data_IF_765452748508
#
_entry.id   IF_765452748508
#
_cell.length_a   1.000
_cell.length_b   1.000
_cell.length_c   1.000
_cell.angle_alpha   90.00
_cell.angle_beta   90.00
_cell.angle_gamma   90.00
#
_symmetry.space_group_name_H-M   'P 1'
#
loop_
_entity.id
_entity.type
_entity.pdbx_description
1 polymer ?
#
# COMPACT_ATOMS: atom_id res chain seq x y z
N UNK A 1 -13.85 -14.94 32.84
CA UNK A 1 -15.09 -13.99 33.19
C UNK A 1 -15.69 -12.73 32.55
N UNK A 2 -15.56 -12.93 31.14
CA UNK A 2 -15.82 -11.51 30.22
C UNK A 2 -16.95 -11.90 29.61
N UNK A 3 -17.40 -13.31 29.45
CA UNK A 3 -18.70 -13.85 28.86
C UNK A 3 -20.24 -13.62 30.05
N UNK A 4 -20.52 -12.74 30.87
CA UNK A 4 -21.36 -12.40 31.45
C UNK A 4 -22.19 -10.98 30.70
N UNK A 5 -22.96 -11.15 29.94
CA UNK A 5 -23.85 -10.24 28.98
C UNK A 5 -24.14 -8.91 30.30
N UNK A 6 -24.49 -9.17 30.87
CA UNK A 6 -24.87 -7.91 32.04
C UNK A 6 -23.49 -7.06 32.39
N UNK A 7 -22.67 -7.29 31.32
CA UNK A 7 -20.93 -6.60 31.05
C UNK A 7 -21.00 -5.73 29.31
N UNK A 8 -21.76 -6.06 29.38
CA UNK A 8 -22.12 -6.04 27.41
C UNK A 8 -23.16 -4.87 27.35
N UNK A 9 -23.16 -3.12 27.24
CA UNK A 9 -23.99 -2.64 26.18
C UNK A 9 -23.93 -2.38 24.82
N UNK A 10 -25.02 -2.56 24.34
CA UNK A 10 -25.63 -2.48 23.34
C UNK A 10 -25.66 -1.01 22.64
N UNK A 11 -24.74 -0.72 21.93
CA UNK A 11 -24.62 1.08 21.26
C UNK A 11 -25.45 1.19 19.96
N UNK A 12 -27.09 1.82 20.11
CA UNK A 12 -27.43 1.88 18.82
C UNK A 12 -27.21 2.80 18.14
N UNK A 13 -28.12 2.93 16.73
CA UNK A 13 -27.84 4.01 15.89
C UNK A 13 -28.91 5.87 16.75
N UNK A 14 -28.09 7.01 16.43
CA UNK A 14 -28.54 8.01 16.94
C UNK A 14 -30.26 7.49 16.99
N UNK A 15 -30.68 6.78 16.14
CA UNK A 15 -31.97 7.69 15.75
C UNK A 15 -32.45 9.39 15.12
N UNK A 16 -33.61 9.10 14.57
CA UNK A 16 -34.10 10.34 13.82
C UNK A 16 -34.21 11.40 14.61
N UNK A 17 -34.41 11.38 15.93
CA UNK A 17 -34.52 12.99 16.34
C UNK A 17 -33.63 13.46 16.95
N UNK A 18 -32.68 12.82 17.50
CA UNK A 18 -31.34 13.05 17.92
C UNK A 18 -30.44 13.73 16.46
N UNK A 19 -30.60 12.88 15.58
CA UNK A 19 -29.57 13.11 14.53
C UNK A 19 -30.45 14.45 13.87
N UNK A 20 -31.52 14.93 13.37
CA UNK A 20 -32.41 15.96 13.04
C UNK A 20 -31.75 16.98 14.44
N UNK A 21 -31.60 17.13 15.37
CA UNK A 21 -31.69 17.66 16.07
C UNK A 21 -29.95 18.21 16.40
N UNK A 22 -29.26 17.19 16.02
CA UNK A 22 -27.66 17.50 15.58
C UNK A 22 -27.16 18.48 14.49
N UNK A 23 -27.97 17.58 13.24
CA UNK A 23 -28.33 18.72 12.32
C UNK A 23 -28.50 19.83 12.11
N UNK A 24 -29.63 20.17 13.03
CA UNK A 24 -30.30 21.72 13.32
C UNK A 24 -29.04 22.62 14.13
N UNK A 25 -28.08 21.90 14.65
CA UNK A 25 -27.16 22.66 15.87
C UNK A 25 -25.69 22.97 14.82
N UNK A 26 -25.82 22.45 13.99
CA UNK A 26 -24.37 22.41 13.23
C UNK A 26 -24.77 23.49 11.66
N UNK A 27 -26.30 23.44 11.50
CA UNK A 27 -26.61 24.24 10.56
C UNK A 27 -26.50 25.54 10.79
N UNK A 28 -27.28 25.82 12.34
CA UNK A 28 -27.01 27.30 12.97
C UNK A 28 -25.68 27.40 13.25
N UNK A 29 -24.33 26.21 13.43
CA UNK A 29 -23.01 26.20 13.94
C UNK A 29 -22.06 27.24 12.59
N UNK A 30 -22.84 26.55 11.19
CA UNK A 30 -22.43 27.23 10.05
C UNK A 30 -23.27 27.87 9.56
N UNK A 31 -23.67 29.00 10.14
CA UNK A 31 -24.81 30.25 10.01
C UNK A 31 -25.49 29.99 8.46
N UNK A 32 -25.80 28.66 8.42
CA UNK A 32 -26.86 28.26 6.97
C UNK A 32 -28.41 27.81 7.29
N UNK A 33 -29.04 27.83 6.48
CA UNK A 33 -31.01 27.39 6.26
C UNK A 33 -31.05 26.65 5.45
N UNK A 34 -31.84 25.79 5.93
CA UNK A 34 -32.70 25.09 4.41
C UNK A 34 -34.28 25.67 4.44
N UNK A 35 -34.60 25.61 3.00
CA UNK A 35 -36.42 25.79 3.01
C UNK A 35 -37.07 24.21 3.59
N UNK A 36 -38.41 24.49 3.76
CA UNK A 36 -39.01 23.08 4.42
C UNK A 36 -39.06 22.52 3.20
N UNK A 37 -38.71 22.62 2.03
CA UNK A 37 -38.93 20.99 1.07
C UNK A 37 -37.48 20.22 1.09
N UNK A 38 -36.21 21.15 1.81
CA UNK A 38 -34.97 20.46 1.63
C UNK A 38 -35.04 19.90 3.06
N UNK A 39 -35.25 20.34 3.78
CA UNK A 39 -36.00 20.08 5.12
C UNK A 39 -36.41 18.50 5.13
N UNK A 40 -37.90 18.52 4.48
CA UNK A 40 -38.37 17.01 3.90
C UNK A 40 -37.05 15.97 3.32
N UNK A 41 -36.85 16.78 2.43
CA UNK A 41 -35.89 15.36 1.97
C UNK A 41 -34.65 14.82 3.28
N UNK A 42 -33.59 15.69 4.00
CA UNK A 42 -33.17 15.41 4.74
C UNK A 42 -34.00 14.40 6.19
N UNK A 43 -35.08 14.84 6.35
CA UNK A 43 -36.02 13.69 7.06
C UNK A 43 -35.81 12.44 7.01
N UNK A 44 -36.59 12.38 5.36
CA UNK A 44 -36.93 11.17 4.76
C UNK A 44 -35.35 10.52 4.65
N UNK A 45 -34.30 10.76 4.38
CA UNK A 45 -32.83 10.57 4.13
C UNK A 45 -32.36 9.98 5.40
N UNK A 46 -32.23 10.56 6.81
CA UNK A 46 -32.22 9.83 8.16
C UNK A 46 -33.47 9.17 8.70
N UNK A 47 -34.95 9.32 8.43
CA UNK A 47 -35.11 7.90 9.00
C UNK A 47 -34.73 6.61 8.49
N UNK A 48 -34.38 6.76 7.31
CA UNK A 48 -33.95 5.81 6.72
C UNK A 48 -32.42 4.50 7.24
N UNK A 49 -31.60 6.23 7.62
CA UNK A 49 -30.06 5.65 8.17
C UNK A 49 -29.87 6.94 9.49
N UNK A 50 -29.51 6.51 10.17
CA UNK A 50 -29.27 7.37 11.58
C UNK A 50 -27.82 7.29 12.37
N UNK A 51 -27.18 6.63 11.26
CA UNK A 51 -25.64 6.52 11.66
C UNK A 51 -24.89 7.74 11.72
N UNK A 52 -24.40 7.84 12.79
CA UNK A 52 -23.12 9.22 12.98
C UNK A 52 -22.49 9.51 12.08
N UNK A 53 -21.76 8.63 11.20
CA UNK A 53 -21.23 9.52 10.00
C UNK A 53 -21.93 9.31 8.71
N UNK A 54 -23.31 9.13 8.40
CA UNK A 54 -24.21 9.18 7.54
C UNK A 54 -25.03 10.76 7.93
N UNK A 55 -25.25 11.22 9.27
CA UNK A 55 -25.53 12.35 9.56
C UNK A 55 -24.29 13.45 9.11
N UNK A 56 -22.86 13.19 9.33
CA UNK A 56 -22.29 14.01 9.08
C UNK A 56 -22.06 14.35 7.56
N UNK A 57 -22.28 12.77 6.55
CA UNK A 57 -22.33 12.88 5.28
C UNK A 57 -23.24 14.01 4.61
N UNK A 58 -24.64 14.17 5.28
CA UNK A 58 -25.99 14.79 4.86
C UNK A 58 -25.67 16.08 4.96
N UNK A 59 -25.12 16.25 6.32
CA UNK A 59 -24.71 17.84 7.00
C UNK A 59 -23.79 18.13 5.96
N UNK A 60 -22.65 17.07 5.59
CA UNK A 60 -21.94 18.11 4.35
C UNK A 60 -22.52 18.82 3.04
N UNK A 61 -23.41 17.69 2.46
CA UNK A 61 -24.21 17.86 1.40
C UNK A 61 -24.88 18.80 1.68
N UNK A 62 -25.86 18.72 2.52
CA UNK A 62 -26.81 20.00 2.60
C UNK A 62 -26.43 21.54 2.75
N UNK A 63 -24.82 21.53 3.43
CA UNK A 63 -24.08 22.81 3.72
C UNK A 63 -23.88 23.32 2.13
N UNK A 64 -23.94 22.89 1.04
CA UNK A 64 -23.77 23.05 -0.36
C UNK A 64 -24.94 23.77 -1.13
N UNK A 65 -25.67 23.00 -0.33
CA UNK A 65 -27.09 23.44 -1.10
C UNK A 65 -27.67 24.85 -1.31
N UNK A 66 -28.14 25.86 -2.17
CA UNK A 66 -28.87 26.71 -1.64
C UNK A 66 -30.33 26.89 -2.21
N UNK A 67 -30.92 28.41 -1.52
CA UNK A 67 -32.27 28.24 -1.29
C UNK A 67 -33.14 27.94 -3.10
N UNK A 68 -32.06 28.03 -3.85
CA UNK A 68 -33.00 28.07 -5.14
C UNK A 68 -32.43 26.55 -5.99
N UNK A 69 -31.50 26.10 -5.27
CA UNK A 69 -31.52 24.94 -5.60
C UNK A 69 -32.26 23.76 -6.76
N UNK A 70 -32.19 23.44 -7.63
CA UNK A 70 -33.93 23.10 -8.68
C UNK A 70 -33.55 21.35 -7.62
N UNK A 71 -34.88 20.89 -7.45
CA UNK A 71 -35.39 19.34 -6.69
C UNK A 71 -34.43 18.21 -7.64
N UNK A 72 -33.86 18.50 -9.09
CA UNK A 72 -33.15 17.64 -9.49
C UNK A 72 -31.62 17.62 -8.80
N UNK A 73 -31.41 18.40 -8.24
CA UNK A 73 -30.04 18.84 -7.92
C UNK A 73 -29.85 18.57 -6.13
N UNK A 74 -31.55 18.30 -5.78
CA UNK A 74 -31.21 18.21 -4.20
C UNK A 74 -31.31 16.57 -3.95
N UNK A 75 -30.60 15.89 -3.92
CA UNK A 75 -30.63 14.52 -3.70
C UNK A 75 -29.70 14.23 -2.86
N UNK A 76 -30.42 13.27 -1.50
CA UNK A 76 -29.88 12.50 -0.81
C UNK A 76 -29.77 11.15 -0.94
N UNK A 77 -28.26 10.19 -0.64
CA UNK A 77 -28.99 8.87 -0.65
C UNK A 77 -29.35 8.13 0.45
N UNK A 78 -29.85 7.06 1.16
CA UNK A 78 -30.25 5.84 1.85
C UNK A 78 -29.37 5.60 2.78
N UNK A 79 -28.53 5.67 2.20
CA UNK A 79 -27.10 4.34 2.63
C UNK A 79 -26.06 5.33 2.91
N UNK A 80 -24.77 5.09 3.83
CA UNK A 80 -23.90 5.56 3.89
C UNK A 80 -22.86 5.44 2.61
N UNK A 81 -23.08 4.14 1.72
CA UNK A 81 -22.23 3.85 0.81
C UNK A 81 -22.62 4.51 -0.52
N UNK A 82 -24.07 4.77 -0.55
CA UNK A 82 -24.55 5.64 -2.05
C UNK A 82 -23.73 6.87 -1.29
N UNK A 83 -23.85 7.46 -0.44
CA UNK A 83 -23.39 8.95 0.00
C UNK A 83 -21.83 8.79 -0.22
N UNK A 84 -21.16 7.96 0.03
CA UNK A 84 -19.99 8.05 -0.33
C UNK A 84 -19.51 8.22 -1.82
N UNK A 85 -20.11 7.25 -2.42
CA UNK A 85 -20.03 7.32 -3.88
C UNK A 85 -20.06 8.41 -4.76
N UNK A 86 -21.84 9.40 -4.02
CA UNK A 86 -21.79 10.40 -4.87
C UNK A 86 -20.55 11.55 -4.74
N UNK A 87 -20.14 11.28 -3.22
CA UNK A 87 -19.30 12.32 -3.36
C UNK A 87 -18.01 12.03 -4.02
N UNK A 88 -17.69 10.77 -4.29
CA UNK A 88 -16.45 10.63 -5.24
C UNK A 88 -16.70 11.03 -6.63
N UNK A 89 -18.39 10.37 -7.20
CA UNK A 89 -18.78 11.14 -8.39
C UNK A 89 -18.43 12.87 -8.38
N UNK A 90 -19.28 12.92 -7.75
CA UNK A 90 -19.13 14.88 -7.38
C UNK A 90 -17.68 15.15 -7.77
N UNK A 91 -16.26 14.56 -6.92
CA UNK A 91 -15.31 14.85 -6.88
C UNK A 91 -14.34 14.62 -8.33
N UNK A 92 -14.57 13.60 -8.33
CA UNK A 92 -14.03 12.94 -9.94
C UNK A 92 -14.55 14.30 -11.37
N UNK A 93 -16.30 14.62 -11.04
CA UNK A 93 -16.54 15.23 -12.15
C UNK A 93 -16.09 17.15 -11.99
N UNK A 94 -16.06 17.41 -10.51
CA UNK A 94 -14.86 18.61 -10.55
C UNK A 94 -13.32 18.82 -11.04
N UNK A 95 -12.84 17.73 -10.62
CA UNK A 95 -11.23 17.67 -10.61
C UNK A 95 -10.50 16.88 -11.85
N UNK A 96 -11.24 16.21 -12.86
CA UNK A 96 -11.15 14.96 -13.96
C UNK A 96 -11.27 13.85 -13.20
N UNK A 97 -11.55 12.59 -14.13
CA UNK A 97 -12.09 11.21 -13.52
C UNK A 97 -11.15 10.69 -13.08
N UNK A 98 -9.97 10.91 -14.12
CA UNK A 98 -9.19 10.14 -14.23
C UNK A 98 -8.07 10.58 -12.99
N UNK A 99 -7.88 11.74 -13.11
CA UNK A 99 -7.10 11.97 -11.97
C UNK A 99 -7.53 11.59 -10.55
N UNK A 100 -8.80 11.76 -10.38
CA UNK A 100 -9.44 11.67 -8.70
C UNK A 100 -9.73 9.93 -8.32
N UNK A 101 -9.94 9.06 -9.76
CA UNK A 101 -9.73 7.86 -9.95
C UNK A 101 -8.35 7.52 -8.99
N UNK A 102 -7.34 7.52 -10.05
CA UNK A 102 -6.44 6.92 -9.44
C UNK A 102 -5.79 7.35 -8.18
N UNK A 103 -5.56 9.07 -7.93
CA UNK A 103 -5.79 9.38 -6.50
C UNK A 103 -5.76 8.48 -5.52
N UNK A 104 -7.07 8.27 -5.96
CA UNK A 104 -8.23 7.60 -4.12
C UNK A 104 -7.55 6.01 -4.34
N UNK A 105 -7.26 5.74 -5.88
CA UNK A 105 -7.21 4.25 -5.92
C UNK A 105 -5.95 3.85 -5.76
N UNK A 106 -4.59 5.15 -5.59
CA UNK A 106 -3.58 4.85 -4.71
C UNK A 106 -3.15 4.44 -3.12
N UNK A 107 -4.49 5.58 -2.60
CA UNK A 107 -4.35 5.64 -1.17
C UNK A 107 -5.02 4.39 -0.83
N UNK A 108 -6.23 3.63 -1.29
CA UNK A 108 -6.99 2.51 -1.38
C UNK A 108 -6.08 1.60 -1.45
N UNK A 109 -5.13 1.72 -2.29
CA UNK A 109 -4.39 0.06 -2.42
C UNK A 109 -3.11 -0.09 -1.22
N UNK A 110 -3.00 1.17 -0.77
CA UNK A 110 -1.38 0.96 0.02
C UNK A 110 -2.25 0.23 1.30
N UNK A 111 -0.96 0.18 1.65
CA UNK A 111 -1.30 -1.29 2.91
C UNK A 111 -1.15 -0.07 4.43
N UNK A 112 -0.50 0.63 4.41
CA UNK A 112 -0.40 1.59 5.89
C UNK A 112 -1.20 3.31 5.39
N UNK A 113 -0.96 3.78 4.20
CA UNK A 113 -1.09 4.51 3.30
C UNK A 113 -0.12 5.19 2.66
N UNK A 114 -0.51 6.27 2.37
CA UNK A 114 0.37 7.13 1.30
C UNK A 114 0.53 8.47 1.88
N UNK A 115 2.67 8.83 2.02
CA UNK A 115 2.49 10.64 2.44
C UNK A 115 2.19 10.91 1.04
N UNK A 116 2.04 12.37 1.22
CA UNK A 116 1.98 13.21 -0.28
C UNK A 116 2.23 13.15 -1.27
N UNK A 117 4.08 13.30 -0.42
CA UNK A 117 4.88 13.05 -1.45
C UNK A 117 4.94 11.86 -2.34
N UNK A 118 4.65 10.57 -1.76
CA UNK A 118 4.79 9.32 -2.30
C UNK A 118 3.51 9.18 -3.38
N UNK A 119 2.52 9.80 -3.03
CA UNK A 119 0.87 9.83 -3.65
C UNK A 119 1.36 10.97 -4.83
N UNK A 120 2.00 12.16 -4.55
CA UNK A 120 2.27 12.76 -6.15
C UNK A 120 3.21 11.80 -7.12
N UNK A 121 4.31 11.31 -6.27
CA UNK A 121 5.23 10.49 -6.79
C UNK A 121 4.58 9.59 -8.09
N UNK A 122 3.85 8.48 -7.11
CA UNK A 122 3.01 7.42 -7.95
C UNK A 122 1.85 8.15 -9.30
N UNK A 123 1.48 9.60 -8.70
CA UNK A 123 0.71 9.80 -9.95
C UNK A 123 1.67 10.11 -11.23
N UNK A 124 2.60 10.93 -10.89
CA UNK A 124 3.62 11.58 -11.92
C UNK A 124 4.41 9.50 -12.46
N UNK A 125 4.32 8.51 -11.81
CA UNK A 125 4.67 7.94 -13.18
C UNK A 125 3.16 7.17 -13.68
N UNK A 126 2.15 7.62 -13.35
CA UNK A 126 1.29 6.98 -13.84
C UNK A 126 0.98 8.07 -15.38
N UNK A 127 0.90 7.00 -16.62
CA UNK A 127 0.71 8.06 -17.80
C UNK A 127 -0.56 8.12 -18.28
N UNK A 128 -1.42 7.33 -17.54
CA UNK A 128 -2.89 7.72 -18.00
C UNK A 128 -3.30 8.92 -17.61
N UNK A 129 -2.73 9.04 -16.15
CA UNK A 129 -3.08 10.30 -15.63
C UNK A 129 -2.36 11.69 -16.40
N UNK A 130 -1.21 11.31 -16.97
CA UNK A 130 -0.54 12.38 -17.21
C UNK A 130 -0.89 13.13 -18.36
N UNK A 131 -1.24 11.68 -19.28
CA UNK A 131 -1.93 12.17 -20.64
C UNK A 131 -3.62 12.76 -20.81
N UNK A 132 -4.31 12.60 -19.65
CA UNK A 132 -5.40 13.42 -19.26
C UNK A 132 -4.92 14.70 -18.85
N UNK A 133 -3.94 15.12 -17.86
CA UNK A 133 -3.72 16.56 -17.60
C UNK A 133 -3.24 16.61 -18.93
N UNK A 134 -2.27 16.60 -19.15
CA UNK A 134 -1.50 17.17 -20.11
C UNK A 134 -1.46 17.11 -21.81
N UNK A 135 -3.37 17.32 -21.84
CA UNK A 135 -3.67 17.32 -23.55
C UNK A 135 -3.12 18.60 -23.90
N UNK A 136 -3.32 20.36 -23.83
CA UNK A 136 -3.32 21.26 -23.88
C UNK A 136 -1.88 21.64 -24.34
N UNK A 137 -0.95 21.37 -23.15
CA UNK A 137 0.38 21.73 -22.97
C UNK A 137 1.66 20.69 -23.25
N UNK A 138 2.68 20.60 -23.15
CA UNK A 138 3.66 20.07 -22.76
C UNK A 138 3.95 20.29 -21.61
N UNK A 139 4.64 19.46 -20.45
CA UNK A 139 5.26 20.55 -19.11
C UNK A 139 6.89 20.24 -19.65
N UNK A 140 7.28 21.35 -19.01
CA UNK A 140 8.95 20.77 -19.13
C UNK A 140 9.51 19.97 -18.03
N UNK A 141 8.98 19.23 -17.14
CA UNK A 141 9.57 18.13 -16.56
C UNK A 141 7.97 17.25 -16.34
N UNK A 142 7.58 16.17 -16.81
CA UNK A 142 6.85 15.28 -17.09
C UNK A 142 6.08 14.81 -15.75
N UNK A 143 5.72 15.49 -14.70
CA UNK A 143 5.12 15.36 -13.88
C UNK A 143 3.52 15.98 -12.89
N UNK A 144 3.28 15.23 -12.53
CA UNK A 144 2.11 16.40 -11.54
C UNK A 144 2.59 17.31 -11.12
N UNK A 145 1.68 18.40 -11.51
CA UNK A 145 1.43 19.67 -10.77
C UNK A 145 0.99 19.34 -9.44
N UNK A 146 1.69 19.96 -8.54
CA UNK A 146 1.60 19.44 -7.17
C UNK A 146 0.00 20.11 -6.63
N UNK A 147 -0.27 21.32 -7.10
CA UNK A 147 -1.71 22.09 -6.85
C UNK A 147 -2.97 21.06 -7.22
N UNK A 148 -2.69 20.66 -7.83
CA UNK A 148 -3.49 19.49 -8.65
C UNK A 148 -4.49 18.33 -7.50
N UNK A 149 -3.21 18.12 -6.63
CA UNK A 149 -3.73 16.91 -5.50
C UNK A 149 -3.90 17.55 -4.23
N UNK A 150 -3.16 18.68 -4.65
CA UNK A 150 -4.11 19.92 -2.77
C UNK A 150 -5.60 20.37 -3.07
N UNK A 151 -5.87 20.49 -4.11
CA UNK A 151 -7.15 21.25 -4.43
C UNK A 151 -8.37 19.78 -4.44
N UNK A 152 -7.38 18.40 -4.85
CA UNK A 152 -8.85 17.53 -4.60
C UNK A 152 -8.49 17.15 -2.87
N UNK A 153 -7.58 17.36 -2.34
CA UNK A 153 -7.68 16.78 -1.02
C UNK A 153 -8.58 17.81 -0.18
N UNK A 154 -8.64 19.54 -0.35
CA UNK A 154 -9.12 20.03 0.02
C UNK A 154 -10.33 19.58 -0.08
N UNK A 155 -11.16 19.25 -0.79
CA UNK A 155 -12.67 19.02 -1.14
C UNK A 155 -12.88 17.62 -0.66
N UNK A 156 -11.55 16.76 0.24
CA UNK A 156 -12.06 16.01 0.88
C UNK A 156 -11.90 16.01 2.56
N UNK A 157 -11.97 16.78 3.03
CA UNK A 157 -11.99 17.52 4.42
C UNK A 157 -12.34 16.08 5.52
N UNK A 158 -11.44 16.26 6.33
CA UNK A 158 -11.69 15.30 7.31
C UNK A 158 -12.47 13.74 6.57
N UNK A 159 -12.58 13.15 5.58
CA UNK A 159 -11.99 11.82 5.06
C UNK A 159 -10.74 11.23 5.26
N UNK A 160 -9.95 11.61 4.48
CA UNK A 160 -8.59 11.21 5.04
C UNK A 160 -7.87 11.92 6.46
N UNK A 161 -7.49 10.68 7.36
CA UNK A 161 -6.49 11.14 8.53
C UNK A 161 -4.69 10.73 8.07
N UNK A 162 -4.23 11.87 8.35
CA UNK A 162 -2.79 11.54 8.79
C UNK A 162 -2.52 10.74 10.09
N UNK A 163 -1.80 9.73 9.64
CA UNK A 163 -0.99 8.62 10.74
C UNK A 163 0.20 8.70 10.52
N UNK A 164 0.82 8.21 11.67
CA UNK A 164 2.54 7.86 11.24
C UNK A 164 2.84 6.27 11.15
N UNK A 165 3.11 5.85 10.23
CA UNK A 165 3.72 4.83 9.50
C UNK A 165 4.92 4.87 9.06
N UNK A 166 5.39 4.14 9.93
CA UNK A 166 6.76 3.40 9.36
C UNK A 166 8.02 4.69 8.66
N UNK A 167 7.83 5.90 10.35
CA UNK A 167 8.51 7.09 10.26
C UNK A 167 7.96 8.40 9.73
N UNK A 168 7.30 8.31 8.78
CA UNK A 168 6.70 9.27 7.86
C UNK A 168 5.07 9.71 8.33
N UNK A 169 4.52 10.84 7.94
CA UNK A 169 3.33 10.78 7.92
C UNK A 169 2.44 10.50 6.76
N UNK A 170 1.77 9.51 7.12
CA UNK A 170 0.86 8.84 5.53
C UNK A 170 -0.72 9.41 6.03
N UNK A 171 -0.99 9.44 4.41
CA UNK A 171 -2.68 9.80 4.64
C UNK A 171 -3.34 8.59 4.54
N UNK A 172 -4.28 7.90 5.34
CA UNK A 172 -5.04 6.86 4.66
C UNK A 172 -7.26 7.28 5.05
N UNK A 173 -7.56 6.69 4.98
CA UNK A 173 -8.92 6.73 5.04
C UNK A 173 -9.23 6.68 6.33
N UNK A 174 -10.03 8.14 6.68
CA UNK A 174 -10.31 7.93 8.11
C UNK A 174 -11.06 6.81 8.54
N UNK A 175 -12.67 6.26 8.21
CA UNK A 175 -13.11 5.71 8.52
C UNK A 175 -13.06 4.40 7.52
N UNK A 176 -13.50 3.12 7.81
CA UNK A 176 -13.45 1.90 6.99
C UNK A 176 -15.05 2.21 6.18
N UNK A 177 -15.54 2.49 6.60
CA UNK A 177 -16.79 2.87 5.50
C UNK A 177 -16.12 3.35 3.80
N UNK A 178 -15.33 4.39 4.28
CA UNK A 178 -15.00 5.26 2.61
C UNK A 178 -14.03 3.79 2.19
N UNK A 179 -13.43 3.49 2.73
CA UNK A 179 -12.26 2.38 2.23
C UNK A 179 -13.40 1.23 1.65
N UNK A 180 -13.97 0.84 2.36
CA UNK A 180 -14.96 -0.32 1.42
C UNK A 180 -15.39 0.14 0.67
N UNK A 181 -16.49 1.58 0.54
CA UNK A 181 -16.51 1.96 -0.75
C UNK A 181 -15.79 2.38 -2.27
N UNK A 182 -14.21 2.86 -1.47
CA UNK A 182 -13.48 3.21 -2.58
C UNK A 182 -12.70 1.68 -3.08
N UNK A 183 -13.05 0.87 -2.66
CA UNK A 183 -12.70 -0.58 -2.96
C UNK A 183 -13.78 -1.24 -3.72
N UNK A 184 -15.07 -1.21 -3.54
CA UNK A 184 -16.20 -1.20 -4.49
C UNK A 184 -16.21 -0.34 -5.90
N UNK A 185 -15.59 0.79 -5.71
CA UNK A 185 -15.84 1.43 -6.51
C UNK A 185 -14.82 1.80 -7.57
N UNK A 186 -13.38 0.91 -7.30
CA UNK A 186 -12.42 1.44 -7.80
C UNK A 186 -11.37 -0.48 -8.06
N UNK A 187 -12.06 -1.00 -7.39
CA UNK A 187 -11.35 -2.36 -7.54
C UNK A 187 -12.20 -3.46 -7.94
N UNK A 188 -13.33 -3.03 -8.59
CA UNK A 188 -14.52 -4.12 -8.80
C UNK A 188 -14.05 -5.10 -9.85
N UNK A 189 -12.92 -4.41 -10.59
CA UNK A 189 -12.18 -4.96 -11.57
C UNK A 189 -10.97 -5.58 -11.37
N UNK A 190 -10.21 -6.39 -10.56
CA UNK A 190 -9.18 -7.52 -9.97
C UNK A 190 -7.97 -7.14 -10.71
N UNK A 191 -8.21 -6.85 -12.16
CA UNK A 191 -7.20 -6.45 -12.90
C UNK A 191 -6.40 -4.79 -12.32
N UNK A 192 -7.79 -4.00 -12.13
CA UNK A 192 -7.32 -2.57 -12.04
C UNK A 192 -6.72 -2.67 -10.58
N UNK A 193 -6.84 -3.45 -9.69
CA UNK A 193 -6.27 -3.89 -8.23
C UNK A 193 -4.91 -4.17 -8.53
N UNK A 194 -4.78 -5.29 -9.46
CA UNK A 194 -3.36 -5.78 -9.75
C UNK A 194 -2.77 -4.50 -10.34
N UNK A 195 -2.85 -3.68 -11.43
CA UNK A 195 -2.64 -2.27 -11.90
C UNK A 195 -2.29 -1.51 -10.59
N UNK A 196 -2.89 -1.13 -10.04
CA UNK A 196 -2.29 -0.47 -8.92
C UNK A 196 -1.43 -0.97 -8.08
N UNK A 197 -1.28 -2.10 -7.39
CA UNK A 197 -0.70 -3.01 -7.06
C UNK A 197 1.04 -2.86 -7.20
N UNK A 198 1.08 -2.93 -8.87
CA UNK A 198 2.36 -3.20 -9.83
C UNK A 198 2.77 -2.09 -9.53
N UNK A 199 1.82 -0.70 -9.46
CA UNK A 199 2.62 0.84 -9.83
C UNK A 199 3.41 1.13 -8.60
N UNK A 200 2.82 0.79 -7.85
CA UNK A 200 2.90 0.62 -6.20
C UNK A 200 4.64 0.08 -5.98
N UNK A 201 4.42 -1.20 -6.66
CA UNK A 201 6.11 -1.94 -6.23
C UNK A 201 6.87 -1.53 -7.02
N UNK A 202 6.60 -1.12 -8.41
CA UNK A 202 7.42 -0.56 -9.39
C UNK A 202 8.09 0.87 -9.17
N UNK A 203 7.24 1.91 -7.85
CA UNK A 203 7.97 2.81 -7.25
C UNK A 203 9.10 2.46 -6.09
N UNK A 204 8.66 1.89 -5.53
CA UNK A 204 9.44 0.71 -4.34
C UNK A 204 10.73 0.26 -4.30
N UNK A 205 10.14 -0.13 -5.92
CA UNK A 205 11.60 -1.16 -6.55
C UNK A 205 12.33 0.20 -6.69
N UNK A 206 12.39 1.49 -7.41
CA UNK A 206 12.80 2.38 -7.64
C UNK A 206 13.60 2.24 -9.23
N UNK A 207 12.34 1.68 -9.86
CA UNK A 207 12.76 1.74 -11.34
C UNK A 207 13.12 2.47 -12.44
N UNK A 208 12.28 3.85 -11.30
CA UNK A 208 12.61 5.03 -12.11
C UNK A 208 12.61 5.97 -11.39
N UNK A 209 13.62 6.01 -10.33
CA UNK A 209 13.93 6.50 -9.59
C UNK A 209 15.46 7.10 -9.65
N UNK A 210 16.08 7.95 -9.32
CA UNK A 210 17.00 8.59 -9.27
C UNK A 210 17.77 9.28 -10.59
N UNK A 211 17.33 9.67 -11.52
CA UNK A 211 17.01 10.58 -12.92
C UNK A 211 16.92 9.39 -13.64
N UNK A 212 16.57 8.29 -13.69
CA UNK A 212 16.38 6.99 -14.70
C UNK A 212 15.11 7.53 -15.27
N UNK A 213 15.30 7.90 -16.59
CA UNK A 213 14.14 8.43 -17.40
C UNK A 213 12.73 7.15 -18.06
N UNK A 214 11.84 7.51 -17.75
CA UNK A 214 10.58 6.86 -17.98
C UNK A 214 10.29 7.13 -19.79
N UNK A 215 10.25 5.88 -20.43
CA UNK A 215 9.77 5.73 -21.91
C UNK A 215 7.65 5.81 -21.46
N UNK A 216 7.43 6.49 -22.89
CA UNK A 216 5.57 6.70 -22.37
C UNK A 216 5.54 7.16 -24.06
N UNK A 217 4.19 6.64 -24.21
CA UNK A 217 3.74 6.85 -25.36
C UNK A 217 3.10 8.46 -25.53
N UNK A 218 2.98 9.15 -26.76
CA UNK A 218 2.03 10.15 -26.93
C UNK A 218 0.76 9.55 -27.55
N UNK A 219 -0.32 9.97 -26.92
CA UNK A 219 -1.35 10.15 -27.42
C UNK A 219 -1.84 10.44 -28.97
N UNK A 220 -2.39 10.49 -29.45
CA UNK A 220 -2.95 10.37 -30.89
C UNK A 220 -3.36 11.92 -31.07
N UNK A 221 -4.04 12.35 -30.44
CA UNK A 221 -4.54 13.87 -30.10
C UNK A 221 -3.42 14.24 -29.67
N UNK A 222 -2.20 14.33 -28.48
CA UNK A 222 -1.22 14.93 -28.05
C UNK A 222 -0.11 14.92 -30.00
N UNK A 223 0.22 14.16 -30.47
CA UNK A 223 0.92 14.19 -31.92
C UNK A 223 0.13 15.07 -32.65
N UNK A 224 -0.87 14.96 -32.91
CA UNK A 224 -1.61 16.09 -34.04
C UNK A 224 -1.03 17.52 -33.50
N UNK A 225 -1.97 17.75 -32.15
CA UNK A 225 -1.88 18.79 -31.29
C UNK A 225 -0.29 19.58 -31.47
N UNK A 226 0.36 18.91 -31.15
CA UNK A 226 1.71 19.30 -30.79
C UNK A 226 2.63 19.27 -32.39
N UNK A 227 2.17 18.33 -33.50
CA UNK A 227 2.89 17.81 -34.24
C UNK A 227 4.48 17.25 -33.94
N UNK A 228 3.85 16.22 -33.41
CA UNK A 228 5.03 14.99 -33.44
C UNK A 228 5.35 14.52 -33.94
N UNK A 229 6.39 14.24 -34.55
CA UNK A 229 6.94 13.10 -35.45
C UNK A 229 6.46 12.08 -34.12
N UNK A 230 7.20 11.73 -33.53
CA UNK A 230 7.42 10.35 -32.47
C UNK A 230 6.38 9.91 -32.30
N UNK A 231 6.37 8.53 -31.73
CA UNK A 231 5.11 8.02 -30.83
C UNK A 231 5.37 7.74 -29.83
N UNK A 232 6.41 8.05 -29.45
CA UNK A 232 6.81 7.24 -27.91
C UNK A 232 8.17 8.40 -27.75
N UNK A 233 8.27 8.91 -25.93
CA UNK A 233 9.18 9.86 -25.74
C UNK A 233 9.77 9.26 -24.38
N UNK A 234 10.85 9.82 -23.80
CA UNK A 234 11.86 8.89 -22.71
C UNK A 234 11.21 10.29 -21.70
N UNK A 235 11.19 10.25 -20.53
CA UNK A 235 11.48 11.84 -19.33
C UNK A 235 11.50 11.07 -17.97
N UNK A 236 12.45 11.83 -17.54
CA UNK A 236 12.64 11.83 -16.14
C UNK A 236 11.82 12.40 -15.33
N UNK A 237 10.78 11.83 -14.29
CA UNK A 237 10.01 11.77 -13.59
C UNK A 237 10.39 12.65 -12.47
N UNK A 238 11.67 12.88 -12.52
CA UNK A 238 12.02 13.40 -10.78
C UNK A 238 11.57 12.82 -9.55
N UNK A 239 11.39 11.28 -9.12
CA UNK A 239 10.59 10.72 -8.67
C UNK A 239 12.59 10.38 -7.59
N UNK A 240 12.33 10.31 -6.59
CA UNK A 240 13.29 9.82 -5.62
C UNK A 240 14.18 8.65 -5.95
N UNK A 241 15.02 8.39 -5.64
CA UNK A 241 15.88 6.59 -5.60
C UNK A 241 15.11 6.00 -4.09
N UNK A 242 15.06 4.94 -4.30
CA UNK A 242 14.16 3.90 -3.04
C UNK A 242 15.27 2.90 -2.84
N UNK A 243 16.11 3.42 -1.91
CA UNK A 243 17.43 2.31 -1.65
C UNK A 243 17.14 1.61 -0.32
N UNK A 244 17.55 0.84 0.18
CA UNK A 244 17.40 -0.31 1.04
C UNK A 244 17.90 0.71 2.46
N UNK A 245 18.79 1.29 1.97
CA UNK A 245 19.69 2.14 3.08
C UNK A 245 19.52 3.24 2.51
N UNK A 246 19.90 4.56 3.44
CA UNK A 246 20.04 6.15 2.96
C UNK A 246 21.18 6.42 3.70
N UNK A 247 22.28 6.49 3.13
CA UNK A 247 24.00 7.14 3.62
C UNK A 247 23.53 8.25 3.62
N UNK A 248 24.61 9.12 5.00
CA UNK A 248 24.69 10.72 4.75
C UNK A 248 25.96 10.89 4.18
N UNK A 249 26.28 12.15 3.52
CA UNK A 249 27.15 12.33 2.69
C UNK A 249 28.75 12.12 3.33
N UNK A 250 29.22 11.46 3.98
CA UNK A 250 30.51 10.74 4.88
C UNK A 250 30.17 9.26 4.70
N UNK A 251 29.28 8.70 3.96
CA UNK A 251 29.22 7.47 3.69
C UNK A 251 28.49 6.39 4.73
N UNK A 252 28.44 7.19 5.88
CA UNK A 252 27.70 6.39 7.05
C UNK A 252 26.37 5.88 7.03
N UNK A 253 25.76 5.15 7.59
CA UNK A 253 24.05 4.72 7.70
C UNK A 253 23.63 5.92 8.12
N UNK A 254 22.52 6.77 7.17
CA UNK A 254 21.68 7.65 8.54
C UNK A 254 20.29 6.70 8.53
N UNK A 255 19.65 6.40 8.04
CA UNK A 255 18.55 5.27 8.10
C UNK A 255 17.94 4.37 7.04
N UNK A 256 17.39 3.25 7.18
CA UNK A 256 16.66 2.36 6.47
C UNK A 256 15.71 2.74 6.00
N UNK A 257 15.28 2.39 5.23
CA UNK A 257 13.84 2.73 4.21
C UNK A 257 12.66 1.77 4.77
N UNK A 258 11.78 2.20 5.57
CA UNK A 258 11.00 1.66 6.67
C UNK A 258 10.10 1.38 5.70
N UNK A 259 9.69 2.42 4.62
CA UNK A 259 8.57 2.53 3.95
C UNK A 259 8.67 1.48 2.68
N UNK A 260 9.59 1.26 2.15
CA UNK A 260 9.93 0.18 1.23
C UNK A 260 9.82 -1.26 1.82
N UNK A 261 10.20 -1.43 2.82
CA UNK A 261 10.23 -2.37 3.37
C UNK A 261 8.79 -2.95 4.30
N UNK A 262 7.94 -2.13 4.44
CA UNK A 262 6.24 -2.33 4.76
C UNK A 262 5.65 -2.33 3.35
N UNK A 263 5.89 -1.51 2.64
CA UNK A 263 5.15 -1.88 1.18
C UNK A 263 5.71 -2.96 0.29
N UNK A 264 6.78 -2.66 -0.56
CA UNK A 264 6.91 -3.19 -1.52
C UNK A 264 6.23 -5.28 -0.89
N UNK A 265 6.90 -5.67 -0.45
CA UNK A 265 6.63 -7.05 -0.08
C UNK A 265 4.87 -7.21 -0.53
N UNK A 266 4.22 -6.29 0.49
CA UNK A 266 2.36 -6.78 0.22
C UNK A 266 2.21 -6.18 -1.43
N UNK A 267 2.48 -5.41 -2.10
CA UNK A 267 2.19 -4.84 -2.93
C UNK A 267 2.62 -5.86 -4.26
N UNK A 268 3.72 -6.74 -4.08
CA UNK A 268 4.54 -7.56 -5.32
C UNK A 268 3.49 -8.89 -4.80
N UNK A 269 2.99 -8.96 -4.09
CA UNK A 269 2.57 -10.08 -3.54
C UNK A 269 0.95 -9.83 -4.70
N UNK A 270 0.08 -9.16 -4.12
CA UNK A 270 -1.65 -8.68 -4.58
C UNK A 270 -0.92 -8.21 -6.01
N UNK A 271 0.21 -7.98 -6.47
CA UNK A 271 0.16 -8.46 -8.13
C UNK A 271 0.40 -9.18 -8.93
N UNK A 272 0.82 -10.48 -7.96
CA UNK A 272 1.58 -11.27 -8.78
C UNK A 272 2.60 -11.90 -9.27
N UNK A 273 3.39 -10.61 -8.52
CA UNK A 273 4.91 -10.70 -9.15
C UNK A 273 5.96 -11.34 -8.56
N UNK A 274 5.39 -12.49 -8.07
CA UNK A 274 6.45 -13.58 -7.65
C UNK A 274 7.62 -13.72 -7.98
N UNK A 275 8.27 -13.36 -9.37
CA UNK A 275 9.60 -13.60 -9.54
C UNK A 275 10.11 -12.38 -9.06
N UNK A 276 9.88 -10.97 -8.98
CA UNK A 276 10.37 -10.01 -8.73
C UNK A 276 10.52 -10.33 -7.15
N UNK A 277 9.21 -10.70 -6.17
CA UNK A 277 9.45 -11.14 -4.63
C UNK A 277 10.50 -11.75 -4.68
N UNK A 278 10.43 -13.18 -5.44
CA UNK A 278 11.94 -14.13 -4.89
C UNK A 278 13.58 -12.65 -4.93
N UNK A 279 13.97 -12.44 -6.67
CA UNK A 279 14.80 -11.88 -6.58
C UNK A 279 15.25 -10.36 -5.76
N UNK A 280 14.30 -9.74 -5.46
CA UNK A 280 14.21 -8.65 -4.80
C UNK A 280 14.19 -8.25 -3.15
N UNK A 281 13.53 -9.29 -2.51
CA UNK A 281 13.01 -9.46 -1.55
C UNK A 281 13.12 -10.78 -0.55
N UNK A 282 12.16 -11.77 -0.82
CA UNK A 282 12.29 -12.59 -0.12
C UNK A 282 13.48 -14.16 -0.07
N UNK A 283 14.32 -14.02 -0.91
CA UNK A 283 15.64 -14.71 -1.14
C UNK A 283 16.35 -13.71 -2.28
N UNK A 284 17.02 -12.26 -1.41
CA UNK A 284 17.49 -11.24 -1.28
C UNK A 284 18.43 -11.47 -0.36
N UNK A 285 19.72 -11.51 -0.12
CA UNK A 285 20.39 -11.53 1.53
C UNK A 285 20.47 -9.92 1.74
N UNK A 286 20.78 -9.08 0.96
CA UNK A 286 20.81 -7.46 0.88
C UNK A 286 19.73 -7.46 1.62
N UNK A 287 18.31 -7.62 1.25
CA UNK A 287 16.84 -7.04 1.75
C UNK A 287 16.62 -7.42 2.77
N UNK A 288 16.85 -8.87 3.27
CA UNK A 288 16.36 -9.58 4.70
C UNK A 288 17.52 -8.91 5.71
N UNK A 289 18.24 -8.87 5.32
CA UNK A 289 19.75 -7.99 6.08
C UNK A 289 19.51 -7.04 6.74
N UNK A 290 19.14 -6.08 6.07
CA UNK A 290 19.42 -4.54 6.15
C UNK A 290 17.33 -4.48 6.75
N UNK A 291 16.16 -5.49 6.32
CA UNK A 291 15.07 -5.34 7.10
C UNK A 291 15.38 -5.71 8.72
N UNK A 292 16.13 -7.09 8.73
CA UNK A 292 16.24 -7.56 10.12
C UNK A 292 17.03 -6.35 11.37
N UNK A 293 18.25 -5.71 10.38
CA UNK A 293 18.78 -4.35 11.09
C UNK A 293 17.73 -3.43 11.56
N UNK A 294 16.54 -3.12 10.93
CA UNK A 294 16.08 -2.17 10.98
C UNK A 294 14.44 -2.34 12.04
N UNK A 295 13.93 -3.52 11.54
CA UNK A 295 12.84 -4.19 11.73
C UNK A 295 12.70 -5.60 12.86
N UNK A 296 11.73 -5.90 13.41
CA UNK A 296 11.81 -7.19 14.50
C UNK A 296 11.41 -8.38 13.38
N UNK A 297 11.89 -9.51 14.07
CA UNK A 297 11.93 -10.81 13.19
C UNK A 297 10.52 -11.14 12.62
N UNK A 298 9.51 -10.80 13.15
CA UNK A 298 8.33 -11.48 12.98
C UNK A 298 8.11 -10.23 12.03
N UNK A 299 8.34 -9.11 11.64
CA UNK A 299 8.24 -8.43 10.42
C UNK A 299 8.87 -9.10 9.01
N UNK A 300 9.73 -9.76 9.18
CA UNK A 300 10.63 -10.66 8.40
C UNK A 300 9.76 -11.79 7.90
N UNK A 301 9.50 -11.98 8.91
CA UNK A 301 8.28 -13.60 8.78
C UNK A 301 6.90 -13.68 8.68
N UNK A 302 6.37 -12.10 9.04
CA UNK A 302 4.85 -11.60 7.95
C UNK A 302 4.95 -11.72 6.80
N UNK A 303 5.85 -11.02 6.25
CA UNK A 303 5.88 -11.17 4.36
C UNK A 303 6.29 -12.87 3.72
N UNK A 304 6.75 -13.67 4.88
CA UNK A 304 6.72 -15.08 4.34
C UNK A 304 5.32 -15.89 4.64
N UNK A 305 5.02 -15.12 5.62
CA UNK A 305 3.34 -16.30 5.90
C UNK A 305 2.43 -14.87 4.98
N UNK A 306 2.49 -14.22 4.80
CA UNK A 306 1.63 -13.93 3.61
C UNK A 306 1.73 -14.26 2.02
N UNK A 307 3.01 -14.51 1.98
CA UNK A 307 3.71 -15.09 0.38
C UNK A 307 2.91 -16.16 0.20
N UNK A 308 3.03 -17.23 1.10
CA UNK A 308 2.87 -18.32 1.43
C UNK A 308 1.30 -18.94 1.43
N UNK A 309 0.46 -17.63 1.67
CA UNK A 309 -1.44 -17.76 1.75
C UNK A 309 -1.58 -17.30 0.36
N UNK A 310 -0.89 -16.60 -0.59
CA UNK A 310 -1.21 -16.03 -1.50
C UNK A 310 -0.41 -17.11 -2.83
N UNK A 311 0.57 -17.18 -3.19
CA UNK A 311 1.33 -18.52 -3.93
C UNK A 311 0.59 -20.06 -3.49
N UNK A 312 0.28 -19.95 -5.72
CA UNK A 312 -0.36 -21.54 -5.76
C UNK A 312 0.31 -22.71 -5.66
N UNK A 313 2.20 -22.21 -6.22
CA UNK A 313 3.00 -23.04 -6.43
C UNK A 313 3.97 -23.84 -5.24
N UNK A 314 3.50 -25.51 -5.22
CA UNK A 314 3.58 -25.61 -3.80
C UNK A 314 5.39 -25.06 -3.87
N UNK A 315 5.97 -25.90 -4.78
CA UNK A 315 7.60 -25.81 -5.15
C UNK A 315 8.31 -24.79 -3.67
N UNK A 316 7.59 -23.79 -4.79
CA UNK A 316 8.28 -22.21 -4.53
C UNK A 316 7.61 -22.17 -2.45
N UNK A 317 6.34 -22.36 -2.27
CA UNK A 317 6.06 -22.51 -1.02
C UNK A 317 6.45 -22.77 0.01
N UNK A 318 7.17 -24.22 -0.11
CA UNK A 318 8.22 -24.96 0.44
C UNK A 318 9.26 -23.97 0.82
N UNK A 319 10.03 -23.72 -0.32
CA UNK A 319 11.34 -22.97 -0.49
C UNK A 319 11.27 -21.81 0.58
N UNK A 320 10.01 -21.31 1.00
CA UNK A 320 9.67 -19.95 1.56
C UNK A 320 9.64 -20.12 2.77
N UNK A 321 8.74 -21.50 3.29
CA UNK A 321 8.75 -21.95 3.91
C UNK A 321 10.18 -22.61 5.29
N UNK A 322 10.97 -23.25 4.40
CA UNK A 322 12.22 -23.20 5.05
C UNK A 322 13.14 -22.55 5.14
N UNK A 323 12.81 -21.27 4.34
CA UNK A 323 13.79 -20.03 4.63
C UNK A 323 13.18 -19.34 6.21
N UNK A 324 11.79 -19.20 5.77
CA UNK A 324 10.99 -18.76 7.54
C UNK A 324 11.33 -19.69 8.51
N UNK A 325 11.79 -21.23 8.21
CA UNK A 325 11.96 -21.66 9.19
C UNK A 325 13.10 -21.51 9.91
N UNK A 326 14.29 -21.57 8.82
CA UNK A 326 15.93 -20.99 8.98
C UNK A 326 15.62 -19.56 10.09
N UNK A 327 14.71 -18.67 9.78
CA UNK A 327 15.12 -17.56 10.43
C UNK A 327 14.42 -17.93 11.74
N UNK A 328 13.58 -18.76 12.03
CA UNK A 328 12.75 -18.55 13.60
C UNK A 328 13.79 -19.86 14.31
N UNK A 329 14.35 -20.77 13.85
CA UNK A 329 15.66 -21.48 14.18
C UNK A 329 16.76 -20.45 14.69
N UNK A 330 17.16 -19.39 14.14
CA UNK A 330 18.35 -18.66 14.47
C UNK A 330 17.82 -17.39 15.28
N UNK A 331 16.05 -17.39 15.38
CA UNK A 331 15.57 -15.66 15.89
C UNK A 331 16.24 -15.24 16.94
N UNK A 332 16.80 -16.08 18.31
CA UNK A 332 17.33 -15.95 19.34
C UNK A 332 18.67 -14.99 19.17
N UNK A 333 19.80 -15.11 17.71
CA UNK A 333 20.64 -15.09 17.33
C UNK A 333 20.40 -13.53 16.58
N UNK A 334 19.67 -14.01 16.02
CA UNK A 334 19.29 -13.09 14.66
C UNK A 334 18.45 -11.27 15.27
N UNK A 335 17.79 -11.36 16.24
CA UNK A 335 17.08 -10.59 16.93
C UNK A 335 18.54 -9.92 17.83
N UNK A 336 19.40 -10.11 18.04
CA UNK A 336 20.37 -8.98 18.58
C UNK A 336 21.64 -8.91 17.27
N UNK A 337 21.46 -9.51 16.52
CA UNK A 337 22.67 -9.92 15.82
C UNK A 337 22.60 -10.22 14.29
N UNK A 338 22.24 -9.14 13.74
CA UNK A 338 21.43 -9.39 12.51
C UNK A 338 22.51 -9.83 11.17
N UNK A 339 23.50 -9.51 12.12
CA UNK A 339 25.12 -9.26 10.86
C UNK A 339 25.12 -10.98 11.00
N UNK A 340 24.96 -11.63 11.73
CA UNK A 340 25.08 -13.36 11.54
C UNK A 340 24.06 -13.50 10.69
N UNK A 341 23.35 -13.45 9.89
CA UNK A 341 22.12 -13.54 8.75
C UNK A 341 23.03 -14.64 7.91
N UNK A 342 23.82 -14.81 7.27
CA UNK A 342 24.66 -15.33 6.77
C UNK A 342 25.08 -16.63 7.08
N UNK A 343 25.59 -16.11 8.36
CA UNK A 343 26.35 -17.90 8.61
C UNK A 343 25.03 -18.75 9.49
N UNK A 344 23.50 -17.73 10.31
CA UNK A 344 22.54 -18.79 10.30
C UNK A 344 21.85 -19.50 8.77
N UNK A 345 21.87 -18.99 7.70
CA UNK A 345 21.15 -19.57 6.74
C UNK A 345 22.22 -20.38 6.05
N UNK A 346 23.19 -19.87 5.68
CA UNK A 346 24.26 -21.28 5.51
C UNK A 346 24.49 -22.58 6.20
N UNK A 347 24.76 -22.48 7.34
CA UNK A 347 24.86 -23.05 8.43
C UNK A 347 23.27 -24.42 8.43
N UNK A 348 22.57 -23.65 7.60
CA UNK A 348 20.98 -24.43 7.97
C UNK A 348 20.60 -25.00 6.95
N UNK A 349 20.85 -24.19 5.64
CA UNK A 349 20.06 -24.66 4.48
C UNK A 349 20.55 -24.73 3.47
N UNK A 350 22.10 -25.07 3.34
CA UNK A 350 22.90 -25.68 2.65
C UNK A 350 22.78 -27.24 2.07
N UNK A 351 21.89 -28.20 2.90
CA UNK A 351 21.52 -29.57 2.69
C UNK A 351 20.59 -29.24 1.64
N UNK A 352 19.70 -28.04 1.07
CA UNK A 352 18.57 -28.00 0.37
C UNK A 352 18.84 -27.54 -1.16
N UNK A 353 20.03 -26.92 -1.00
CA UNK A 353 20.87 -26.34 -2.39
C UNK A 353 20.22 -26.58 -3.56
N UNK A 354 20.57 -28.37 -3.85
CA UNK A 354 20.38 -29.00 -4.87
C UNK A 354 19.13 -28.85 -5.51
N UNK A 355 18.21 -29.02 -4.53
CA UNK A 355 16.88 -29.40 -5.15
C UNK A 355 15.79 -28.01 -4.80
N UNK A 356 16.49 -26.97 -4.99
CA UNK A 356 15.55 -25.80 -4.32
C UNK A 356 16.40 -24.50 -4.92
N UNK A 357 16.33 -24.03 -6.45
CA UNK A 357 16.99 -22.92 -7.24
C UNK A 357 16.80 -21.57 -6.06
N UNK A 358 15.61 -21.11 -5.53
CA UNK A 358 15.68 -19.71 -5.08
C UNK A 358 16.45 -19.86 -3.77
N UNK A 359 16.59 -20.86 -2.62
CA UNK A 359 17.13 -21.42 -2.06
C UNK A 359 18.82 -21.26 -2.23
N UNK A 360 18.95 -21.70 -3.09
CA UNK A 360 20.56 -22.27 -3.61
C UNK A 360 21.02 -20.09 -4.35
N UNK A 361 19.87 -19.38 -4.98
CA UNK A 361 20.22 -18.04 -5.24
C UNK A 361 20.77 -17.11 -3.73
N UNK A 362 19.65 -17.65 -2.67
CA UNK A 362 20.00 -16.63 -1.42
C UNK A 362 21.13 -17.24 -1.11
N UNK A 363 21.88 -18.81 -0.82
CA UNK A 363 23.13 -18.85 -0.17
C UNK A 363 24.46 -18.33 -1.21
N UNK A 364 24.38 -18.31 -2.26
CA UNK A 364 24.83 -17.74 -3.38
C UNK A 364 25.62 -16.33 -2.95
N UNK A 365 24.48 -15.59 -2.86
CA UNK A 365 24.02 -14.03 -2.03
C UNK A 365 24.54 -13.83 -0.82
N UNK A 366 24.39 -15.40 0.30
CA UNK A 366 25.38 -15.68 1.11
C UNK A 366 26.56 -15.60 1.59
N UNK A 367 27.21 -16.39 0.47
CA UNK A 367 29.12 -16.34 0.45
C UNK A 367 29.44 -15.52 -0.08
N UNK A 368 28.95 -14.38 -1.15
CA UNK A 368 29.64 -13.26 -1.98
C UNK A 368 29.08 -11.93 -1.31
N UNK A 369 27.79 -11.72 -0.76
CA UNK A 369 27.83 -10.32 0.29
C UNK A 369 28.06 -10.79 1.73
N UNK A 370 28.03 -11.88 2.28
CA UNK A 370 27.68 -12.06 3.86
C UNK A 370 29.08 -11.94 4.51
N UNK A 371 30.21 -11.89 3.81
CA UNK A 371 31.53 -11.35 4.25
C UNK A 371 31.65 -9.84 4.83
N UNK A 372 30.76 -8.94 3.95
CA UNK A 372 30.63 -7.42 4.11
C UNK A 372 30.20 -7.14 5.90
N UNK A 373 29.13 -8.09 6.34
CA UNK A 373 28.79 -7.94 7.55
C UNK A 373 29.18 -8.79 8.88
N UNK A 374 29.64 -10.28 8.38
CA UNK A 374 30.17 -11.54 9.12
C UNK A 374 31.46 -11.56 8.29
N UNK A 375 32.67 -11.96 9.06
CA UNK A 375 33.91 -12.35 8.48
C UNK A 375 34.18 -14.29 8.74
N UNK A 376 32.91 -15.03 9.29
CA UNK A 376 32.94 -16.52 9.60
C UNK A 376 32.10 -16.84 9.10
N UNK A 377 32.22 -17.40 8.24
CA UNK A 377 31.15 -18.24 7.43
C UNK A 377 31.67 -19.72 7.57
N UNK A 378 30.62 -20.13 7.63
CA UNK A 378 30.42 -21.37 7.77
C UNK A 378 30.52 -22.34 6.10
N UNK A 379 32.01 -23.21 6.05
CA UNK A 379 31.86 -23.62 4.55
C UNK A 379 30.93 -25.32 4.65
N UNK A 380 30.40 -25.52 5.91
CA UNK A 380 29.30 -26.70 5.64
C UNK A 380 28.44 -26.68 6.92
N UNK A 381 27.96 -27.55 6.45
CA UNK A 381 26.40 -27.79 7.11
C UNK A 381 26.73 -28.01 8.85
N UNK A 382 25.99 -26.96 9.53
CA UNK A 382 26.79 -27.19 11.18
C UNK A 382 25.58 -26.88 11.82
N UNK A 383 24.28 -26.21 11.51
CA UNK A 383 23.03 -25.86 12.18
C UNK A 383 22.22 -26.53 11.86
N UNK A 384 21.19 -26.93 13.02
CA UNK A 384 19.45 -27.79 12.95
C UNK A 384 18.74 -27.42 11.31
N UNK A 385 18.58 -27.98 10.26
CA UNK A 385 17.86 -27.94 9.32
C UNK A 385 16.65 -27.55 9.48
N UNK A 386 16.03 -26.83 8.75
CA UNK A 386 14.54 -26.58 9.13
C UNK A 386 13.74 -27.47 8.38
N UNK A 387 12.55 -27.81 8.52
CA UNK A 387 11.64 -28.88 8.33
C UNK A 387 10.89 -29.78 9.57
N UNK A 388 11.43 -29.54 10.56
CA UNK A 388 11.00 -30.38 11.90
C UNK A 388 11.83 -31.70 12.05
N UNK A 389 11.56 -32.38 13.30
CA UNK A 389 12.31 -33.62 14.03
C UNK A 389 12.12 -34.60 13.01
N UNK A 390 11.50 -34.98 11.92
CA UNK A 390 11.54 -36.03 11.13
C UNK A 390 12.68 -36.05 10.26
N UNK A 391 12.87 -35.13 9.96
CA UNK A 391 14.52 -35.24 8.65
C UNK A 391 15.59 -35.27 9.73
N UNK A 392 15.78 -34.86 10.74
CA UNK A 392 16.97 -35.48 11.95
C UNK A 392 16.86 -36.29 12.29
N UNK A 393 15.72 -37.31 12.56
CA UNK A 393 15.80 -39.25 12.91
C UNK A 393 16.15 -40.02 11.48
N UNK A 394 16.18 -39.31 10.26
CA UNK A 394 16.46 -39.64 9.04
C UNK A 394 17.86 -39.53 8.79
N UNK A 395 18.52 -39.10 9.14
CA UNK A 395 19.90 -38.83 8.48
C UNK A 395 20.95 -39.23 9.81
N UNK A 396 20.29 -39.71 11.04
CA UNK A 396 21.31 -40.52 11.84
C UNK A 396 21.55 -42.05 11.72
N UNK A 397 20.57 -42.49 11.08
CA UNK A 397 20.54 -43.98 10.44
C UNK A 397 21.34 -44.60 9.47
N UNK A 398 21.97 -43.28 8.42
CA UNK A 398 22.57 -44.04 7.34
C UNK A 398 23.94 -43.74 7.78
N UNK A 399 24.54 -43.95 9.37
CA UNK A 399 26.57 -44.20 9.02
C UNK A 399 25.68 -45.65 10.16
N UNK A 400 25.61 -46.87 9.87
CA UNK A 400 25.80 -48.30 10.69
C UNK A 400 26.94 -48.72 9.44
N UNK A 401 28.35 -48.54 9.61
CA UNK A 401 29.62 -49.47 9.42
C UNK A 401 29.15 -50.52 8.52
N UNK A 402 29.60 -50.83 7.57
CA UNK A 402 30.43 -51.90 7.27
C UNK A 402 29.75 -52.87 6.27
#
# INVERSE_FOLDING_TARGET
MVDKDENFIEVRALGEDLAMQVIKMWMRTSCRDLTNYQWRLVSNAIDKCSLPIFVKLVFAEICRWRSYTKSADTHLANTVMDSIMMLFERIEKQHGRILVFHALAYITAAKSGLSESELEDLISLDDKVLDDVYQYHLPPVRRIPPLLWTRIRNDLPNYLSEREADGVSVMNWYHRQFRDSAKERYFKNMNMATYFHSMIADYFLGIWGGGVPKPFKYTEIQRHRFNLTDKEGVADRKVPMQPLVFYSKDGKVSRYNLRKFGELPFHLVRSRRFKDLYENVLFNYEWLHAKLSSCPLQAVLSDYEDACSNIDDKDSRRELMLVADALRLGGAVLGQHPNMLAPQLIGRLLPEVATNPNIKMLLNDCDVKGPNQCALLPVYHCLHTPGGPLKVLLKINVVTTH
#
